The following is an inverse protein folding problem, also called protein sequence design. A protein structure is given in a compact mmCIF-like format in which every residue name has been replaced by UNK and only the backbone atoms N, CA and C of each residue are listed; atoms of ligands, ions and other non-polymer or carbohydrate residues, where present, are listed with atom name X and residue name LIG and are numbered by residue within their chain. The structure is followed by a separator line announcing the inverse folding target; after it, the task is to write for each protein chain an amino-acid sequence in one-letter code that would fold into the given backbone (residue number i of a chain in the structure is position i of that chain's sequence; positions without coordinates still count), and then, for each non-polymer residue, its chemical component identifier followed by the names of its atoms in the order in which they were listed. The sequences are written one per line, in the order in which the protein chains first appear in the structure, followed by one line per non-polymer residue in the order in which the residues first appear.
data_IF_009204666380
#
_entry.id   IF_009204666380
#
_cell.length_a   1.000
_cell.length_b   1.000
_cell.length_c   1.000
_cell.angle_alpha   90.00
_cell.angle_beta   90.00
_cell.angle_gamma   90.00
#
_symmetry.space_group_name_H-M   'P 1'
#
loop_
_entity.id
_entity.type
_entity.pdbx_description
1 polymer ?
#
# COMPACT_ATOMS: atom_id res chain seq x y z
N UNK A 1 -20.76 -11.53 29.53
CA UNK A 1 -20.21 -10.62 28.33
C UNK A 1 -18.43 -11.69 28.02
N UNK A 2 -18.31 -12.31 27.36
CA UNK A 2 -17.29 -12.88 26.98
C UNK A 2 -16.05 -11.76 26.61
N UNK A 3 -14.82 -11.26 27.82
CA UNK A 3 -14.31 -10.28 27.71
C UNK A 3 -13.27 -10.51 26.41
N UNK A 4 -13.40 -9.17 25.35
CA UNK A 4 -12.72 -9.33 23.82
C UNK A 4 -11.29 -8.74 24.80
N UNK A 5 -10.54 -9.06 25.45
CA UNK A 5 -9.23 -9.15 26.18
C UNK A 5 -8.50 -10.58 25.72
N UNK A 6 -7.21 -10.09 24.62
CA UNK A 6 -6.19 -11.63 24.64
C UNK A 6 -4.80 -11.20 25.45
N UNK A 7 -4.17 -12.22 25.91
CA UNK A 7 -2.80 -12.26 25.76
C UNK A 7 -2.29 -11.49 24.66
N UNK A 8 -1.51 -10.48 24.23
CA UNK A 8 -0.06 -10.17 23.40
C UNK A 8 0.72 -10.82 23.27
N UNK A 9 0.62 -11.41 22.28
CA UNK A 9 2.51 -12.21 22.27
C UNK A 9 4.11 -11.54 22.26
N UNK A 10 3.74 -10.62 21.57
CA UNK A 10 5.29 -9.00 21.97
C UNK A 10 5.51 -8.59 23.65
N UNK A 11 4.27 -8.26 24.40
CA UNK A 11 5.00 -7.60 25.16
C UNK A 11 4.11 -8.48 26.79
N UNK A 12 3.46 -9.56 26.57
CA UNK A 12 2.25 -10.25 26.97
C UNK A 12 1.54 -9.65 28.34
N UNK A 13 0.75 -8.47 27.93
CA UNK A 13 -0.21 -7.56 27.43
C UNK A 13 -1.76 -8.09 27.25
N UNK A 14 -2.70 -8.14 28.36
CA UNK A 14 -3.95 -8.27 27.31
C UNK A 14 -3.87 -7.03 27.24
N UNK A 15 -4.49 -7.07 25.30
CA UNK A 15 -4.84 -6.41 24.49
C UNK A 15 -6.48 -6.26 23.88
N UNK A 16 -7.18 -4.93 23.75
CA UNK A 16 -8.55 -5.16 23.59
C UNK A 16 -8.60 -5.29 22.07
N UNK A 17 -9.48 -6.42 21.56
CA UNK A 17 -10.42 -6.36 20.37
C UNK A 17 -11.10 -6.05 19.58
N UNK A 18 -11.37 -5.01 20.06
CA UNK A 18 -12.25 -3.97 19.72
C UNK A 18 -11.98 -2.25 20.67
N UNK A 19 -12.90 -1.54 19.85
CA UNK A 19 -12.99 0.20 20.65
C UNK A 19 -13.61 0.18 21.82
N UNK A 20 -14.49 -1.18 21.98
CA UNK A 20 -15.23 -0.57 23.35
C UNK A 20 -14.49 -1.41 24.35
N UNK A 21 -14.08 -2.32 23.93
CA UNK A 21 -13.08 -2.95 24.86
C UNK A 21 -11.53 -2.07 25.33
N UNK A 22 -10.96 -1.40 24.51
CA UNK A 22 -9.97 0.21 24.62
C UNK A 22 -10.63 0.86 25.85
N UNK A 23 -12.18 1.43 25.59
CA UNK A 23 -12.34 2.36 25.88
C UNK A 23 -12.77 1.93 27.93
N UNK A 24 -12.97 0.75 27.80
CA UNK A 24 -13.36 0.27 29.26
C UNK A 24 -11.92 -0.05 29.82
N UNK A 25 -11.00 -0.07 28.97
CA UNK A 25 -9.75 -0.28 29.76
C UNK A 25 -9.13 1.20 30.10
N UNK A 26 -9.72 2.15 29.67
CA UNK A 26 -9.22 3.47 29.69
C UNK A 26 -7.61 3.57 29.12
N UNK A 27 -7.92 5.10 30.31
CA UNK A 27 -6.07 5.38 30.76
C UNK A 27 -5.35 4.78 31.54
N UNK A 28 -5.82 3.62 32.14
CA UNK A 28 -5.36 2.81 32.83
C UNK A 28 -4.17 1.54 31.75
N UNK A 29 -5.34 1.20 31.49
CA UNK A 29 -4.40 0.04 30.26
C UNK A 29 -3.66 1.11 29.27
N UNK A 30 -3.93 2.27 28.76
CA UNK A 30 -2.80 3.27 27.83
C UNK A 30 -1.48 3.16 28.54
N UNK A 31 -1.68 3.54 30.09
CA UNK A 31 -0.70 3.90 30.98
C UNK A 31 0.13 2.46 31.00
N UNK A 32 -0.50 1.27 30.89
CA UNK A 32 0.55 -0.18 30.93
C UNK A 32 1.21 -0.15 29.71
N UNK A 33 0.19 -0.24 28.49
CA UNK A 33 0.95 -0.51 27.13
C UNK A 33 1.78 0.56 26.86
N UNK A 34 1.47 1.73 27.29
CA UNK A 34 2.99 2.68 26.60
C UNK A 34 3.89 2.36 27.81
N UNK A 35 4.02 2.02 28.69
CA UNK A 35 5.17 1.57 29.63
C UNK A 35 5.84 0.36 29.13
N UNK A 36 5.41 -0.61 28.63
CA UNK A 36 5.71 -1.83 28.47
C UNK A 36 6.55 -1.80 26.62
N UNK A 37 6.19 -0.46 26.12
CA UNK A 37 6.68 -0.50 24.78
C UNK A 37 7.61 0.43 24.98
N UNK A 38 8.47 0.98 26.23
CA UNK A 38 9.03 1.89 26.66
C UNK A 38 9.02 3.48 26.31
N UNK A 39 7.67 4.35 25.83
CA UNK A 39 7.45 5.62 25.42
C UNK A 39 7.03 6.43 26.80
N UNK A 40 6.61 5.49 27.47
CA UNK A 40 5.87 6.59 28.49
C UNK A 40 6.79 6.77 30.06
N UNK A 41 7.49 5.96 29.95
CA UNK A 41 8.80 6.07 31.31
C UNK A 41 7.74 5.89 32.59
N UNK A 42 8.41 7.07 33.50
CA UNK A 42 7.42 6.99 35.20
C UNK A 42 6.45 7.76 34.81
N UNK A 43 6.01 8.32 33.93
CA UNK A 43 4.58 9.01 33.27
C UNK A 43 3.68 8.29 33.38
N UNK A 44 1.85 8.33 33.33
CA UNK A 44 0.90 7.80 33.21
C UNK A 44 -0.19 9.04 32.34
N UNK A 45 -1.22 8.24 31.78
CA UNK A 45 -2.24 8.71 30.84
C UNK A 45 -3.10 9.16 31.97
N UNK A 46 -3.28 10.20 32.11
CA UNK A 46 -4.66 11.32 33.24
C UNK A 46 -5.88 10.33 32.88
N UNK A 47 -5.73 10.71 31.41
CA UNK A 47 -7.50 10.61 30.90
C UNK A 47 -7.13 10.78 29.22
N UNK A 48 -8.57 9.88 28.36
CA UNK A 48 -8.95 10.05 26.93
C UNK A 48 -9.55 11.21 27.30
N UNK A 49 -9.50 12.55 26.19
CA UNK A 49 -10.40 13.93 26.77
C UNK A 49 -10.63 13.79 25.15
N UNK A 50 -10.44 12.92 24.04
CA UNK A 50 -11.60 12.90 22.70
C UNK A 50 -11.25 11.59 22.34
N UNK A 51 -12.47 11.01 21.97
CA UNK A 51 -12.51 9.59 20.98
C UNK A 51 -13.69 9.73 19.56
N UNK A 52 -13.15 9.06 18.50
CA UNK A 52 -13.75 9.01 17.63
C UNK A 52 -13.51 7.82 17.02
N UNK A 53 -14.77 6.84 16.66
CA UNK A 53 -14.50 5.72 15.44
C UNK A 53 -14.55 6.40 14.25
N UNK A 54 -13.69 6.36 13.42
CA UNK A 54 -13.23 6.56 11.82
C UNK A 54 -13.99 5.28 11.30
N UNK A 55 -14.67 5.64 9.62
CA UNK A 55 -15.20 4.62 9.03
C UNK A 55 -13.46 4.92 7.62
N UNK A 56 -13.77 3.99 7.07
CA UNK A 56 -12.32 3.41 5.88
C UNK A 56 -11.68 1.87 5.90
N UNK A 57 -10.78 1.78 5.01
CA UNK A 57 -9.99 0.79 4.56
C UNK A 57 -11.10 -0.54 4.64
N UNK A 58 -9.83 -1.43 4.83
CA UNK A 58 -10.53 -3.04 4.04
C UNK A 58 -10.78 -3.79 5.08
N UNK A 59 -9.90 -3.92 5.91
CA UNK A 59 -9.96 -4.40 7.32
C UNK A 59 -9.90 -3.86 9.14
N UNK A 60 -10.52 -4.75 9.91
CA UNK A 60 -10.51 -4.23 11.30
C UNK A 60 -11.09 -2.98 11.34
N UNK A 61 -11.04 -2.15 12.58
CA UNK A 61 -11.94 -1.11 12.97
C UNK A 61 -10.15 -0.09 13.35
N UNK A 62 -11.09 1.30 13.28
CA UNK A 62 -9.92 2.64 13.82
C UNK A 62 -10.56 3.67 14.40
N UNK A 63 -9.94 3.71 15.32
CA UNK A 63 -9.96 5.10 16.04
C UNK A 63 -9.02 6.09 15.89
N UNK A 64 -9.39 7.40 16.08
CA UNK A 64 -9.06 8.77 16.33
C UNK A 64 -9.11 9.01 18.10
N UNK A 65 -8.24 9.24 19.05
CA UNK A 65 -8.26 9.54 20.35
C UNK A 65 -7.19 10.95 20.56
N UNK A 66 -7.47 11.60 21.71
CA UNK A 66 -6.72 12.16 22.45
C UNK A 66 -6.56 11.84 23.68
N UNK A 67 -4.98 11.81 24.28
CA UNK A 67 -5.41 11.95 25.98
C UNK A 67 -4.52 12.79 26.29
N UNK A 68 -4.29 13.09 27.47
CA UNK A 68 -3.96 13.72 28.42
C UNK A 68 -2.99 12.94 29.71
N UNK A 69 -1.64 13.60 29.70
CA UNK A 69 -0.29 13.02 30.81
C UNK A 69 -0.70 13.68 31.83
N UNK A 70 -0.18 12.75 32.67
CA UNK A 70 -0.22 13.63 34.35
C UNK A 70 0.74 14.55 34.55
N UNK A 71 1.85 14.54 33.43
CA UNK A 71 2.98 14.91 33.95
C UNK A 71 3.49 15.98 32.51
N UNK A 72 3.49 17.16 32.16
CA UNK A 72 3.88 17.38 30.50
C UNK A 72 4.87 17.26 30.38
N UNK A 73 5.37 16.46 28.59
CA UNK A 73 6.04 15.91 28.34
C UNK A 73 5.96 16.03 26.84
N UNK A 74 7.06 16.92 26.20
CA UNK A 74 6.71 17.33 24.61
C UNK A 74 7.17 16.80 23.47
N UNK A 75 7.86 15.43 24.31
CA UNK A 75 8.23 14.10 23.39
C UNK A 75 7.02 13.43 23.14
N UNK A 76 5.82 13.29 24.11
CA UNK A 76 4.71 12.61 24.01
C UNK A 76 3.92 12.89 22.85
N UNK A 77 3.10 11.86 22.38
CA UNK A 77 1.98 12.31 21.25
C UNK A 77 0.79 12.21 21.53
N UNK A 78 -0.09 13.41 22.28
CA UNK A 78 -1.37 13.59 22.68
C UNK A 78 -2.56 12.88 21.95
N UNK A 79 -2.15 12.92 20.48
CA UNK A 79 -3.16 12.88 19.34
C UNK A 79 -2.54 11.50 18.84
N UNK A 80 -3.95 10.34 18.73
CA UNK A 80 -3.41 9.11 18.47
C UNK A 80 -4.56 8.37 17.57
N UNK A 81 -3.76 7.41 16.96
CA UNK A 81 -4.62 6.81 16.07
C UNK A 81 -4.86 5.12 16.50
N UNK A 82 -5.31 4.80 16.77
CA UNK A 82 -5.55 2.97 16.92
C UNK A 82 -6.22 2.69 15.62
N UNK A 83 -5.50 1.43 15.72
CA UNK A 83 -5.71 0.60 14.51
C UNK A 83 -5.69 -0.79 15.14
N UNK A 84 -7.35 -1.44 15.13
CA UNK A 84 -7.92 -3.12 15.82
C UNK A 84 -7.57 -4.01 14.14
N UNK A 85 -7.11 -4.95 14.28
CA UNK A 85 -7.22 -6.12 13.41
C UNK A 85 -9.09 -6.68 13.40
N UNK A 86 -9.40 -7.06 14.10
CA UNK A 86 -10.61 -7.47 14.59
C UNK A 86 -12.22 -6.54 14.17
N UNK A 87 -13.12 -6.88 13.45
CA UNK A 87 -14.41 -6.22 12.86
C UNK A 87 -15.12 -7.40 13.85
N UNK A 88 -15.47 -7.65 14.64
CA UNK A 88 -16.28 -8.71 15.38
C UNK A 88 -17.86 -8.41 14.61
N UNK A 89 -18.31 -7.16 14.64
CA UNK A 89 -19.85 -6.66 13.65
C UNK A 89 -19.59 -7.13 12.55
N UNK A 90 -18.64 -7.56 11.69
CA UNK A 90 -18.73 -7.31 10.50
C UNK A 90 -17.68 -8.87 9.76
N UNK A 91 -17.98 -9.77 9.70
CA UNK A 91 -17.41 -11.12 9.56
C UNK A 91 -16.65 -11.14 7.95
N UNK A 92 -17.13 -10.23 6.80
CA UNK A 92 -16.06 -10.29 5.77
C UNK A 92 -15.32 -9.18 5.85
N UNK A 93 -14.92 -8.35 6.73
CA UNK A 93 -13.89 -7.28 7.52
C UNK A 93 -12.68 -8.19 8.15
N UNK A 94 -13.79 -8.82 9.15
CA UNK A 94 -12.75 -9.73 9.83
C UNK A 94 -12.23 -10.98 9.50
N UNK A 95 -12.64 -10.94 8.13
CA UNK A 95 -11.68 -12.41 7.78
C UNK A 95 -9.87 -11.79 7.48
N UNK A 96 -9.91 -10.59 6.91
CA UNK A 96 -8.74 -9.71 6.99
C UNK A 96 -7.67 -9.62 7.75
N UNK A 97 -7.85 -10.33 9.41
CA UNK A 97 -7.00 -10.03 10.83
C UNK A 97 -5.79 -10.71 10.67
N UNK A 98 -5.92 -11.25 9.92
CA UNK A 98 -4.09 -11.63 9.75
C UNK A 98 -2.79 -10.75 8.79
N UNK A 99 -3.97 -9.80 8.00
CA UNK A 99 -2.72 -8.84 7.45
C UNK A 99 -2.43 -7.77 8.64
N UNK A 100 -2.50 -7.76 9.46
CA UNK A 100 -2.28 -6.50 10.30
C UNK A 100 -0.52 -6.95 11.42
N UNK A 101 -0.57 -8.13 11.24
CA UNK A 101 0.30 -8.88 11.96
C UNK A 101 1.90 -8.38 11.17
N UNK A 102 1.93 -7.99 9.96
CA UNK A 102 3.30 -7.37 9.53
C UNK A 102 3.34 -5.85 9.56
N UNK A 103 2.11 -5.33 10.07
CA UNK A 103 2.16 -3.84 10.33
C UNK A 103 2.69 -3.70 11.94
N UNK A 104 2.41 -4.50 12.86
CA UNK A 104 2.83 -4.87 14.59
C UNK A 104 3.80 -5.01 14.55
N UNK A 105 4.52 -6.22 13.19
CA UNK A 105 6.19 -6.18 13.73
C UNK A 105 6.87 -5.03 13.20
N UNK A 106 6.25 -4.67 12.01
CA UNK A 106 6.97 -3.27 11.29
C UNK A 106 7.30 -2.09 12.78
N UNK A 107 5.85 -1.73 13.27
CA UNK A 107 6.21 -1.20 14.44
C UNK A 107 7.62 -1.44 15.26
N UNK A 108 8.00 -2.11 15.26
CA UNK A 108 9.44 -2.72 16.11
C UNK A 108 10.32 -2.51 15.67
N UNK A 109 10.45 -2.49 14.04
CA UNK A 109 11.67 -1.99 13.12
C UNK A 109 11.62 -0.75 13.28
N UNK A 110 10.86 -0.07 12.92
CA UNK A 110 10.80 1.49 12.35
C UNK A 110 11.05 1.98 13.65
N UNK A 111 11.31 1.08 14.71
CA UNK A 111 11.96 2.22 16.15
C UNK A 111 13.49 2.31 15.63
N UNK A 112 13.83 0.89 14.90
CA UNK A 112 15.44 1.23 14.70
C UNK A 112 15.95 2.67 14.86
N UNK A 113 17.23 2.61 15.31
CA UNK A 113 18.29 4.08 15.05
C UNK A 113 18.42 4.26 13.34
N UNK A 114 18.52 3.30 12.55
CA UNK A 114 19.28 3.23 11.52
C UNK A 114 17.54 3.45 10.45
N UNK A 115 16.72 3.87 10.80
CA UNK A 115 15.27 3.49 9.99
C UNK A 115 15.19 4.37 9.41
N UNK A 116 15.48 4.88 8.22
CA UNK A 116 15.81 5.62 7.08
C UNK A 116 14.33 6.45 6.89
N UNK A 117 13.45 6.40 6.83
CA UNK A 117 11.97 7.02 6.72
C UNK A 117 11.13 7.37 7.43
N UNK A 118 10.47 8.59 7.16
CA UNK A 118 9.66 9.29 8.73
C UNK A 118 8.32 7.84 8.53
N UNK A 119 7.53 7.16 9.32
CA UNK A 119 6.75 6.61 9.83
C UNK A 119 5.98 7.55 10.68
N UNK A 120 4.57 7.36 11.06
CA UNK A 120 3.47 7.54 12.26
C UNK A 120 4.00 6.77 13.42
N UNK A 121 4.69 8.15 14.71
CA UNK A 121 5.72 7.28 16.09
C UNK A 121 5.08 5.97 16.22
N UNK A 122 5.18 4.92 16.40
CA UNK A 122 4.47 3.96 17.21
C UNK A 122 4.28 4.20 18.92
N UNK A 123 3.40 4.29 19.42
CA UNK A 123 3.30 3.99 21.30
C UNK A 123 3.37 2.75 21.58
N UNK A 124 2.68 1.84 21.04
CA UNK A 124 2.32 0.45 21.24
C UNK A 124 2.01 -0.23 20.22
N UNK A 125 1.83 -1.95 19.78
CA UNK A 125 2.11 -2.55 18.82
C UNK A 125 1.93 -3.76 18.94
N UNK A 126 1.01 -4.60 19.25
CA UNK A 126 1.47 -6.22 19.95
C UNK A 126 0.13 -7.04 19.01
N UNK A 127 0.10 -8.29 18.95
CA UNK A 127 -0.37 -9.53 18.40
C UNK A 127 -0.96 -10.73 19.09
N UNK A 128 -1.69 -10.91 18.80
CA UNK A 128 -2.08 -12.69 19.16
C UNK A 128 -2.42 -13.43 18.04
N UNK A 129 -1.34 -14.29 17.82
CA UNK A 129 -1.81 -15.16 16.37
C UNK A 129 -2.91 -15.96 17.03
N UNK A 130 -3.02 -16.83 17.75
CA UNK A 130 -3.97 -18.18 17.12
C UNK A 130 -5.49 -17.12 17.56
N UNK A 131 -5.66 -15.96 17.57
CA UNK A 131 -7.15 -15.50 17.52
C UNK A 131 -6.97 -14.32 16.16
N UNK A 132 -5.74 -13.70 15.72
CA UNK A 132 -5.53 -13.03 14.69
C UNK A 132 -5.99 -11.39 15.78
N UNK A 133 -5.40 -11.42 16.36
CA UNK A 133 -6.40 -9.97 17.26
C UNK A 133 -4.90 -9.19 17.43
N UNK A 134 -4.90 -8.09 16.83
CA UNK A 134 -3.57 -7.11 16.84
C UNK A 134 -4.34 -5.48 17.18
N UNK A 135 -3.39 -5.03 18.06
CA UNK A 135 -3.74 -3.20 18.14
C UNK A 135 -2.33 -2.70 18.28
N UNK A 136 -2.91 -1.81 17.32
CA UNK A 136 -1.37 -0.86 16.96
C UNK A 136 -2.07 0.90 17.22
N UNK A 137 -1.46 1.23 17.91
CA UNK A 137 -1.23 2.60 18.38
C UNK A 137 -0.01 3.74 18.32
N UNK A 138 -0.52 4.55 17.22
CA UNK A 138 0.69 5.24 16.98
C UNK A 138 0.47 6.89 16.75
N UNK A 139 1.45 7.62 16.86
CA UNK A 139 0.96 9.02 17.07
C UNK A 139 -0.54 9.61 15.84
N UNK A 140 -1.20 10.42 14.80
CA UNK A 140 -1.68 11.11 14.54
C UNK A 140 -0.83 11.93 14.05
N UNK A 141 -1.14 11.63 12.30
CA UNK A 141 -0.49 12.27 11.61
C UNK A 141 -1.70 13.91 11.29
N UNK A 142 -0.96 15.32 11.71
CA UNK A 142 -2.02 16.01 11.43
C UNK A 142 -2.09 16.88 10.14
N UNK A 143 -2.90 15.84 9.17
CA UNK A 143 -2.68 16.47 7.59
C UNK A 143 -3.60 18.03 7.68
N UNK A 144 -2.95 18.79 6.81
CA UNK A 144 -3.42 20.16 6.72
C UNK A 144 -3.13 21.15 8.13
N UNK A 145 -2.47 21.06 9.02
CA UNK A 145 -1.59 21.36 10.25
C UNK A 145 -0.02 21.32 10.19
N UNK A 146 0.38 22.03 10.94
CA UNK A 146 1.53 21.74 11.96
C UNK A 146 2.76 21.42 10.80
N UNK A 147 2.64 22.68 9.54
CA UNK A 147 3.99 22.39 8.63
C UNK A 147 3.33 20.92 7.19
N UNK A 148 2.41 20.25 7.70
CA UNK A 148 1.75 19.10 7.25
C UNK A 148 1.27 19.50 5.90
N UNK A 149 0.65 19.23 4.55
CA UNK A 149 -0.18 19.14 3.54
C UNK A 149 -1.56 18.48 3.91
N UNK A 150 -2.31 18.87 2.95
CA UNK A 150 -3.78 17.88 3.50
C UNK A 150 -3.53 16.68 2.89
N UNK A 151 -4.15 16.21 3.64
CA UNK A 151 -4.12 14.73 2.77
C UNK A 151 -4.82 14.61 1.20
N UNK A 152 -4.11 13.51 0.48
CA UNK A 152 -4.01 13.49 -0.71
C UNK A 152 -5.17 12.15 -1.23
N UNK A 153 -6.00 12.25 -1.59
CA UNK A 153 -6.75 11.00 -2.20
C UNK A 153 -6.45 10.01 -3.55
N UNK A 154 -6.74 8.85 -3.43
CA UNK A 154 -6.25 8.03 -4.14
C UNK A 154 -7.15 8.35 -5.74
N UNK A 155 -5.46 8.60 -6.67
CA UNK A 155 -6.25 8.45 -8.16
C UNK A 155 -7.08 9.69 -8.17
N UNK A 156 -6.62 10.64 -7.65
CA UNK A 156 -7.18 12.68 -7.76
C UNK A 156 -6.09 13.38 -7.60
N UNK A 157 -4.98 12.70 -8.27
CA UNK A 157 -3.76 13.44 -8.88
C UNK A 157 -3.77 14.47 -9.50
N UNK A 158 -4.86 14.83 -10.19
CA UNK A 158 -5.05 15.97 -10.75
C UNK A 158 -5.95 16.97 -10.24
N UNK A 159 -6.18 16.88 -8.74
CA UNK A 159 -6.32 18.12 -7.37
C UNK A 159 -4.83 18.17 -6.52
N UNK A 160 -3.74 17.65 -7.15
CA UNK A 160 -3.01 18.29 -6.43
C UNK A 160 -1.82 19.02 -6.73
N UNK A 161 -1.82 19.88 -5.75
CA UNK A 161 -0.22 20.74 -6.62
C UNK A 161 1.16 19.51 -7.05
N UNK A 162 1.49 19.91 -8.37
CA UNK A 162 3.07 19.74 -8.75
C UNK A 162 2.91 17.82 -8.26
N UNK A 163 2.16 17.27 -9.00
CA UNK A 163 2.28 16.17 -8.54
C UNK A 163 3.28 15.36 -8.61
N UNK A 164 4.12 15.42 -9.88
CA UNK A 164 5.41 15.24 -10.01
C UNK A 164 6.88 15.44 -8.70
N UNK A 165 6.56 16.15 -7.85
CA UNK A 165 7.22 16.46 -6.74
C UNK A 165 7.02 15.58 -5.83
N UNK A 166 6.01 15.31 -5.74
CA UNK A 166 4.99 14.46 -4.98
C UNK A 166 5.03 13.00 -4.87
N UNK A 167 5.49 12.36 -6.17
CA UNK A 167 6.17 11.12 -6.41
C UNK A 167 7.57 11.13 -6.37
N UNK A 168 8.18 12.00 -6.61
CA UNK A 168 9.22 11.87 -6.56
C UNK A 168 10.07 12.05 -5.45
N UNK A 169 9.39 12.42 -3.99
CA UNK A 169 9.74 12.21 -3.24
C UNK A 169 9.06 11.06 -2.09
N UNK A 170 8.26 10.53 -2.58
CA UNK A 170 7.48 9.21 -1.80
C UNK A 170 8.55 8.27 -2.82
N UNK A 171 8.89 8.04 -4.02
CA UNK A 171 10.01 7.08 -4.37
C UNK A 171 11.37 7.33 -4.05
N UNK A 172 11.11 8.71 -3.62
CA UNK A 172 13.00 8.66 -2.36
C UNK A 172 12.65 8.15 -0.81
N UNK A 173 11.75 8.25 -1.04
CA UNK A 173 11.29 7.62 0.73
C UNK A 173 11.40 5.86 0.51
N UNK A 174 10.66 5.63 -0.48
CA UNK A 174 10.60 3.96 -0.98
C UNK A 174 11.94 2.95 -1.39
N UNK A 175 13.14 3.99 -1.94
CA UNK A 175 14.04 3.42 -2.29
C UNK A 175 15.35 3.83 -1.20
N UNK A 176 15.17 4.62 -0.19
CA UNK A 176 15.80 4.60 1.02
C UNK A 176 15.55 3.88 1.92
N UNK A 177 14.30 3.43 1.97
CA UNK A 177 13.71 2.42 3.32
C UNK A 177 14.97 0.52 2.53
N UNK A 178 14.57 0.48 0.68
CA UNK A 178 14.60 -0.71 0.57
C UNK A 178 16.46 -0.69 0.44
N UNK A 179 17.35 0.93 -0.01
CA UNK A 179 18.21 0.67 -0.26
C UNK A 179 19.25 0.36 1.27
N UNK A 180 18.61 0.80 2.33
CA UNK A 180 18.95 0.23 3.79
C UNK A 180 18.66 -0.64 4.45
N UNK A 181 17.66 -1.53 4.00
CA UNK A 181 17.58 -2.51 3.94
C UNK A 181 18.48 -3.97 3.25
N UNK A 182 19.03 -3.01 2.44
CA UNK A 182 20.05 -4.30 1.16
C UNK A 182 21.66 -3.76 1.76
N UNK A 183 21.63 -2.61 2.43
CA UNK A 183 22.82 -2.29 3.09
C UNK A 183 23.32 -3.12 4.35
N UNK A 184 22.40 -3.83 4.91
CA UNK A 184 22.31 -4.05 6.11
C UNK A 184 22.41 -3.50 7.19
N UNK A 185 22.14 -2.33 7.22
CA UNK A 185 22.33 -1.92 8.24
C UNK A 185 20.90 -1.46 9.23
N UNK A 186 19.95 -2.18 9.08
CA UNK A 186 18.92 -2.84 9.81
C UNK A 186 19.35 -3.62 10.53
N UNK A 187 18.14 -3.60 12.03
CA UNK A 187 18.63 -5.00 12.56
C UNK A 187 18.29 -6.26 11.93
N UNK A 188 19.00 -7.35 11.97
CA UNK A 188 18.72 -8.58 10.88
C UNK A 188 17.67 -9.20 11.91
N UNK A 189 17.30 -9.50 13.11
CA UNK A 189 16.77 -9.93 14.06
C UNK A 189 15.18 -9.75 13.91
N UNK A 190 15.31 -7.89 13.59
CA UNK A 190 13.72 -7.10 13.35
C UNK A 190 12.95 -7.81 11.37
N UNK A 191 14.69 -7.70 10.50
CA UNK A 191 14.43 -7.97 8.98
C UNK A 191 13.81 -9.62 9.38
N UNK A 192 14.33 -10.18 9.78
CA UNK A 192 13.89 -11.83 9.87
C UNK A 192 12.33 -11.71 9.74
N UNK A 193 11.54 -10.96 10.46
CA UNK A 193 10.18 -11.14 10.24
C UNK A 193 9.46 -10.87 8.69
N UNK A 194 10.26 -10.56 8.25
CA UNK A 194 9.87 -10.39 6.85
C UNK A 194 10.46 -10.85 5.81
N UNK A 195 10.28 -12.54 5.61
CA UNK A 195 10.93 -13.21 4.85
C UNK A 195 10.52 -12.49 3.37
N UNK A 196 11.06 -13.50 2.38
CA UNK A 196 10.39 -13.14 1.13
C UNK A 196 9.38 -14.46 0.45
N UNK A 197 8.20 -13.63 0.12
CA UNK A 197 7.38 -14.83 -0.27
C UNK A 197 6.99 -14.78 -1.31
N UNK A 198 7.38 -15.97 -2.13
CA UNK A 198 7.62 -16.07 -3.82
C UNK A 198 5.64 -15.81 -4.21
N UNK A 199 5.08 -16.36 -2.94
CA UNK A 199 3.66 -16.58 -3.40
C UNK A 199 2.62 -15.43 -3.42
N UNK A 200 3.21 -14.48 -2.49
CA UNK A 200 2.82 -12.98 -2.80
C UNK A 200 2.82 -12.91 -4.33
N UNK A 201 4.17 -12.84 -5.16
CA UNK A 201 4.28 -12.44 -6.04
C UNK A 201 3.15 -12.91 -7.27
N UNK A 202 2.45 -14.10 -6.77
CA UNK A 202 1.72 -14.19 -7.53
C UNK A 202 0.10 -14.07 -6.97
N UNK A 203 -0.20 -12.61 -6.49
CA UNK A 203 -1.39 -11.88 -6.42
C UNK A 203 -2.10 -12.74 -6.00
N UNK A 204 -2.23 -13.64 -4.45
CA UNK A 204 -2.74 -14.29 -3.54
C UNK A 204 -3.64 -15.32 -3.81
N UNK A 205 -4.39 -16.16 -2.77
CA UNK A 205 -5.46 -17.37 -2.95
C UNK A 205 -6.36 -16.89 -3.76
N UNK A 206 -6.26 -17.32 -4.82
CA UNK A 206 -7.20 -17.38 -5.82
C UNK A 206 -7.47 -18.48 -6.59
N UNK A 207 -8.95 -18.74 -7.05
CA UNK A 207 -9.09 -20.00 -7.74
C UNK A 207 -8.33 -19.52 -9.62
N UNK A 208 -7.87 -20.69 -9.74
CA UNK A 208 -7.37 -20.32 -11.22
C UNK A 208 -8.34 -19.67 -12.32
N UNK A 209 -7.88 -18.61 -12.90
CA UNK A 209 -9.02 -18.45 -14.14
C UNK A 209 -8.85 -18.71 -15.35
N UNK A 210 -9.86 -19.82 -15.80
CA UNK A 210 -10.30 -20.74 -16.43
C UNK A 210 -10.06 -19.87 -17.61
N UNK A 211 -9.52 -20.45 -19.19
CA UNK A 211 -9.28 -19.67 -20.24
C UNK A 211 -10.29 -18.82 -20.62
N UNK A 212 -11.75 -19.80 -20.97
CA UNK A 212 -12.75 -19.27 -21.36
C UNK A 212 -13.22 -17.95 -20.70
N UNK A 213 -12.98 -17.92 -18.96
CA UNK A 213 -13.02 -16.71 -18.10
C UNK A 213 -12.16 -15.30 -18.74
N UNK A 214 -10.96 -15.48 -18.93
CA UNK A 214 -10.04 -14.56 -19.32
C UNK A 214 -10.84 -14.32 -20.74
N UNK A 215 -11.37 -15.06 -22.16
CA UNK A 215 -11.54 -14.53 -22.80
C UNK A 215 -13.03 -13.66 -22.94
N UNK A 216 -13.58 -13.96 -22.00
CA UNK A 216 -14.45 -13.42 -21.42
C UNK A 216 -14.55 -11.69 -21.40
N UNK A 217 -13.10 -11.90 -20.20
CA UNK A 217 -13.03 -10.40 -19.73
C UNK A 217 -12.32 -9.71 -20.49
N UNK A 218 -11.70 -10.34 -21.66
CA UNK A 218 -11.04 -9.22 -22.65
C UNK A 218 -12.05 -8.74 -23.86
N UNK A 219 -12.73 -9.88 -24.01
CA UNK A 219 -14.08 -9.54 -24.99
C UNK A 219 -14.80 -7.97 -24.68
N UNK A 220 -15.25 -8.28 -22.66
CA UNK A 220 -15.65 -7.50 -22.47
C UNK A 220 -15.39 -6.18 -22.34
N UNK A 221 -13.76 -6.24 -21.90
CA UNK A 221 -13.37 -4.95 -22.11
C UNK A 221 -12.88 -4.35 -23.60
N UNK A 222 -13.22 -5.23 -24.62
CA UNK A 222 -12.69 -4.72 -26.17
C UNK A 222 -14.35 -4.14 -26.55
N UNK A 223 -15.03 -4.50 -26.02
CA UNK A 223 -16.51 -3.98 -26.34
C UNK A 223 -16.47 -2.41 -24.87
N UNK A 224 -15.89 -2.52 -23.83
CA UNK A 224 -16.13 -1.27 -22.70
C UNK A 224 -15.04 -0.63 -23.76
N UNK A 225 -13.91 -0.79 -24.51
CA UNK A 225 -13.38 0.69 -25.16
C UNK A 225 -13.87 0.69 -25.87
N UNK A 226 -15.18 0.05 -26.66
CA UNK A 226 -15.61 0.89 -28.27
C UNK A 226 -16.42 1.74 -27.80
N UNK A 227 -17.32 1.05 -26.22
CA UNK A 227 -18.77 1.82 -25.73
C UNK A 227 -18.13 3.25 -25.42
N UNK A 228 -17.31 2.93 -24.67
CA UNK A 228 -17.33 3.97 -23.45
C UNK A 228 -15.18 4.63 -23.11
N UNK A 229 -15.32 5.23 -24.52
CA UNK A 229 -13.91 5.49 -25.09
C UNK A 229 -13.46 6.77 -24.28
N UNK A 230 -14.51 7.41 -23.95
CA UNK A 230 -13.75 8.54 -22.23
C UNK A 230 -13.64 8.10 -21.28
N UNK A 231 -13.47 6.85 -20.83
CA UNK A 231 -12.95 6.02 -19.82
C UNK A 231 -11.48 5.28 -19.56
N UNK A 232 -11.18 5.20 -20.90
CA UNK A 232 -10.01 4.57 -20.85
C UNK A 232 -9.02 5.63 -21.91
N UNK A 233 -7.46 5.51 -21.65
CA UNK A 233 -6.51 6.08 -22.30
C UNK A 233 -7.06 5.64 -24.17
N UNK A 234 -6.58 6.94 -24.92
CA UNK A 234 -6.90 6.65 -25.93
C UNK A 234 -6.20 5.19 -27.03
N UNK A 235 -4.92 4.96 -26.52
CA UNK A 235 -4.13 4.71 -27.27
C UNK A 235 -4.77 2.32 -27.00
N UNK A 236 -5.21 2.69 -26.31
CA UNK A 236 -5.96 1.54 -25.31
C UNK A 236 -7.38 1.06 -26.44
N UNK A 237 -7.76 1.88 -27.20
CA UNK A 237 -8.86 1.61 -28.06
C UNK A 237 -8.92 1.21 -29.21
N UNK A 238 -7.70 1.08 -29.64
CA UNK A 238 -7.59 0.56 -31.10
C UNK A 238 -7.52 -0.99 -31.24
N UNK A 239 -8.36 -2.08 -32.46
CA UNK A 239 -8.35 -2.88 -32.64
C UNK A 239 -7.15 -3.59 -32.60
N UNK A 240 -6.25 -3.17 -33.14
CA UNK A 240 -4.89 -4.15 -33.35
C UNK A 240 -4.38 -4.27 -31.67
N UNK A 241 -4.60 -3.74 -30.85
CA UNK A 241 -4.21 -3.16 -29.07
C UNK A 241 -5.15 -4.72 -28.74
N UNK A 242 -6.16 -4.68 -29.23
CA UNK A 242 -7.28 -5.38 -28.39
C UNK A 242 -7.01 -6.99 -29.63
N UNK A 243 -6.41 -6.92 -29.92
CA UNK A 243 -6.23 -8.34 -30.67
C UNK A 243 -4.98 -8.83 -30.05
N UNK A 244 -3.87 -7.75 -29.75
CA UNK A 244 -2.70 -8.37 -29.39
C UNK A 244 -3.01 -8.80 -27.88
N UNK A 245 -3.73 -7.90 -26.94
CA UNK A 245 -4.22 -8.13 -25.45
C UNK A 245 -4.92 -9.36 -25.69
N UNK A 246 -5.77 -9.92 -26.11
CA UNK A 246 -6.12 -11.06 -26.24
C UNK A 246 -5.75 -12.19 -26.38
N UNK A 247 -4.47 -12.10 -27.23
CA UNK A 247 -3.11 -12.93 -27.46
C UNK A 247 -2.20 -13.18 -26.22
N UNK A 248 -2.08 -12.14 -25.25
CA UNK A 248 -1.04 -12.01 -24.30
C UNK A 248 -1.99 -11.93 -23.26
N UNK A 249 -2.82 -12.15 -23.05
CA UNK A 249 -3.70 -12.36 -21.61
C UNK A 249 -3.69 -13.99 -21.08
N UNK A 250 -3.65 -15.31 -21.77
CA UNK A 250 -3.74 -16.18 -21.67
C UNK A 250 -2.35 -16.75 -21.36
N UNK A 251 -1.06 -16.27 -22.22
CA UNK A 251 -0.03 -16.28 -22.11
C UNK A 251 0.42 -15.94 -20.78
N UNK A 252 0.53 -14.15 -20.11
CA UNK A 252 0.37 -14.29 -18.79
C UNK A 252 0.17 -15.08 -17.97
N UNK A 253 -1.72 -15.60 -18.07
CA UNK A 253 -2.19 -16.29 -17.39
C UNK A 253 -1.38 -17.63 -17.31
N UNK A 254 -0.97 -18.18 -18.06
CA UNK A 254 -0.31 -19.59 -18.18
C UNK A 254 1.18 -19.65 -17.36
N UNK A 255 1.77 -18.04 -17.41
CA UNK A 255 3.22 -18.17 -17.12
C UNK A 255 3.38 -17.47 -15.50
N UNK A 256 2.49 -17.07 -14.92
CA UNK A 256 2.36 -16.55 -13.90
C UNK A 256 3.19 -17.01 -12.52
N UNK A 257 3.25 -18.33 -12.86
CA UNK A 257 4.71 -18.77 -11.65
C UNK A 257 5.58 -18.61 -12.19
N UNK A 258 5.82 -18.70 -13.45
CA UNK A 258 7.63 -18.46 -14.30
C UNK A 258 7.57 -16.66 -13.50
N UNK A 259 7.06 -15.81 -14.18
CA UNK A 259 7.09 -14.44 -13.81
C UNK A 259 7.23 -14.22 -11.99
N UNK A 260 6.41 -14.77 -10.94
CA UNK A 260 6.52 -15.21 -10.37
C UNK A 260 8.38 -15.19 -9.40
N UNK A 261 8.70 -16.55 -10.27
CA UNK A 261 10.04 -17.13 -9.76
C UNK A 261 11.20 -15.98 -10.06
N UNK A 262 10.61 -15.58 -11.40
CA UNK A 262 11.94 -14.63 -12.00
C UNK A 262 12.04 -13.48 -11.30
N UNK A 263 11.13 -12.77 -10.84
CA UNK A 263 10.78 -11.85 -9.73
C UNK A 263 11.48 -11.75 -8.61
N UNK A 264 11.53 -13.05 -7.76
CA UNK A 264 11.71 -13.56 -6.70
C UNK A 264 13.39 -13.72 -6.73
N UNK A 265 14.05 -14.16 -7.73
CA UNK A 265 15.08 -15.17 -7.78
C UNK A 265 16.14 -13.88 -8.33
N UNK A 266 15.86 -12.98 -8.94
CA UNK A 266 16.42 -11.64 -8.98
C UNK A 266 17.15 -10.62 -7.77
N UNK A 267 17.84 -11.71 -6.53
CA UNK A 267 17.93 -10.74 -5.53
C UNK A 267 18.36 -9.50 -5.54
N UNK A 268 19.32 -9.14 -6.28
CA UNK A 268 19.36 -7.80 -6.33
C UNK A 268 18.22 -6.27 -5.87
N UNK A 269 17.52 -6.59 -6.48
CA UNK A 269 15.45 -6.00 -7.17
C UNK A 269 15.21 -6.84 -5.55
N UNK A 270 15.46 -7.22 -4.79
CA UNK A 270 14.37 -7.74 -4.00
C UNK A 270 15.06 -6.82 -3.00
N UNK A 271 13.87 -6.23 -1.85
CA UNK A 271 14.37 -5.58 -0.77
C UNK A 271 13.05 -5.34 0.03
N UNK A 272 13.30 -5.25 1.14
CA UNK A 272 12.05 -4.74 2.42
C UNK A 272 11.56 -3.43 1.58
N UNK A 273 10.10 -3.51 1.25
CA UNK A 273 9.34 -2.20 0.65
C UNK A 273 7.59 -2.58 1.24
N UNK A 274 7.20 -1.25 1.08
CA UNK A 274 5.55 -1.20 1.23
C UNK A 274 4.85 -1.24 -0.25
N UNK A 275 4.26 -2.30 -0.71
CA UNK A 275 3.41 -2.49 -1.60
C UNK A 275 2.51 -1.50 -1.84
N UNK A 276 1.77 -0.89 -0.90
CA UNK A 276 0.50 -0.49 -0.82
C UNK A 276 0.93 1.32 -0.81
N UNK A 277 2.26 1.74 -1.10
CA UNK A 277 2.89 3.12 -0.57
C UNK A 277 2.17 4.16 -1.79
N UNK A 278 0.89 4.01 -1.87
CA UNK A 278 0.28 5.30 -3.08
C UNK A 278 -0.05 6.52 -2.20
N UNK A 279 -0.02 7.56 -3.13
CA UNK A 279 -0.37 9.04 -2.19
C UNK A 279 -1.26 9.05 -1.46
N UNK A 280 -2.31 7.73 -1.02
CA UNK A 280 -3.15 8.44 -0.13
C UNK A 280 -2.66 7.70 1.14
N UNK A 281 -1.86 6.74 1.02
CA UNK A 281 -0.98 6.25 2.24
C UNK A 281 0.99 7.41 2.60
N UNK A 282 0.25 8.11 1.94
CA UNK A 282 2.09 9.08 2.32
C UNK A 282 1.08 10.29 3.13
N UNK A 283 2.42 11.18 3.38
CA UNK A 283 2.14 12.33 3.83
C UNK A 283 3.40 13.56 3.77
N UNK A 284 2.92 14.57 3.44
CA UNK A 284 4.55 15.58 2.81
C UNK A 284 4.65 16.76 3.79
N UNK A 285 5.55 17.59 3.89
CA UNK A 285 5.92 18.25 4.04
C UNK A 285 7.09 18.95 3.49
N UNK A 286 7.01 20.25 3.87
CA UNK A 286 8.72 21.12 3.02
C UNK A 286 9.30 21.37 3.75
N UNK A 287 10.92 21.62 3.95
CA UNK A 287 11.97 21.67 4.86
C UNK A 287 11.79 23.10 4.70
N UNK A 288 12.82 23.60 5.71
CA UNK A 288 13.31 25.51 5.72
C UNK A 288 13.64 25.83 4.22
N UNK A 289 14.72 24.86 3.35
CA UNK A 289 14.90 24.41 2.36
C UNK A 289 14.14 24.57 0.57
N UNK A 290 12.54 24.46 1.42
CA UNK A 290 11.89 24.48 0.41
C UNK A 290 11.47 22.94 -0.16
N UNK A 291 12.57 21.66 0.41
CA UNK A 291 12.82 20.85 -0.23
C UNK A 291 11.24 20.00 0.35
N UNK A 292 10.38 19.44 -0.81
CA UNK A 292 9.20 18.37 -0.31
C UNK A 292 9.90 16.92 0.16
N UNK A 293 9.57 16.75 1.57
CA UNK A 293 9.29 15.46 2.41
C UNK A 293 8.64 14.50 2.37
N UNK A 294 8.59 13.44 2.24
CA UNK A 294 7.84 12.49 2.08
C UNK A 294 7.53 11.30 3.70
N UNK A 295 6.55 11.02 4.70
CA UNK A 295 6.20 9.75 5.30
C UNK A 295 5.24 9.04 4.89
N UNK A 296 5.46 7.72 5.19
CA UNK A 296 4.41 6.56 4.67
C UNK A 296 3.63 6.06 5.66
N UNK A 297 2.20 5.97 6.00
CA UNK A 297 1.68 5.35 6.89
C UNK A 297 1.27 3.88 6.73
N UNK A 298 0.12 3.36 7.02
CA UNK A 298 -0.37 1.68 6.84
C UNK A 298 0.47 0.85 6.27
N UNK A 299 0.98 0.34 7.46
CA UNK A 299 2.56 -0.80 6.63
C UNK A 299 1.80 -2.35 6.70
N UNK A 300 0.30 -2.52 6.81
CA UNK A 300 -0.20 -3.91 6.39
C UNK A 300 0.62 -4.64 5.22
N UNK A 301 0.94 -4.02 3.59
CA UNK A 301 1.42 -4.52 2.63
C UNK A 301 2.93 -4.27 3.13
N UNK A 302 3.65 -4.28 4.09
CA UNK A 302 5.21 -4.55 4.27
C UNK A 302 5.50 -5.65 4.05
N UNK A 303 6.62 -5.83 2.76
CA UNK A 303 6.99 -7.08 3.15
C UNK A 303 8.94 -7.01 2.30
N UNK A 304 9.28 -8.21 2.56
CA UNK A 304 10.61 -8.53 0.85
C UNK A 304 9.58 -8.65 0.46
N UNK A 305 10.08 -8.21 -1.22
CA UNK A 305 9.67 -8.13 -2.41
C UNK A 305 10.09 -7.56 -3.88
N UNK A 306 10.13 -8.17 -4.93
CA UNK A 306 10.48 -7.27 -5.72
C UNK A 306 10.49 -5.74 -6.30
N UNK A 307 11.32 -5.00 -6.13
CA UNK A 307 11.62 -3.46 -6.31
C UNK A 307 10.25 -3.32 -7.55
N UNK A 308 9.91 -3.68 -8.46
CA UNK A 308 9.41 -3.57 -9.43
C UNK A 308 7.42 -3.59 -9.19
N UNK A 309 7.39 -4.65 -7.77
CA UNK A 309 6.15 -4.59 -7.01
C UNK A 309 5.87 -3.58 -6.30
N UNK A 310 6.96 -3.16 -5.25
CA UNK A 310 6.43 -1.63 -5.06
C UNK A 310 6.11 -0.30 -5.34
N UNK A 311 6.90 -0.49 -6.74
CA UNK A 311 7.13 0.54 -7.94
C UNK A 311 5.58 0.48 -8.13
N UNK A 312 4.63 -0.02 -8.94
CA UNK A 312 3.99 -0.35 -9.55
C UNK A 312 2.62 -0.33 -8.30
N UNK A 313 2.76 -0.82 -7.51
CA UNK A 313 2.18 -0.26 -5.82
C UNK A 313 1.87 0.92 -5.56
N UNK A 314 2.84 1.93 -5.72
CA UNK A 314 2.99 3.20 -5.30
C UNK A 314 2.42 4.46 -6.91
N UNK A 315 2.44 3.74 -7.93
CA UNK A 315 2.46 4.07 -8.99
C UNK A 315 1.14 3.83 -9.94
N UNK A 316 0.47 2.91 -9.33
CA UNK A 316 -0.72 2.26 -9.93
C UNK A 316 -1.97 3.05 -10.24
N UNK A 317 -2.15 4.11 -8.85
CA UNK A 317 -3.03 5.29 -9.01
C UNK A 317 -3.09 6.59 -9.88
N UNK A 318 -1.51 6.63 -9.97
CA UNK A 318 -1.52 8.15 -10.25
C UNK A 318 -1.83 7.91 -11.83
N UNK A 319 -2.27 9.34 -12.11
CA UNK A 319 -2.80 9.58 -13.79
C UNK A 319 -1.74 9.33 -14.66
N UNK A 320 -2.69 8.79 -15.63
CA UNK A 320 -1.87 8.25 -16.61
C UNK A 320 -0.37 9.20 -17.85
N UNK A 321 -0.70 10.17 -17.56
CA UNK A 321 0.32 11.36 -17.81
C UNK A 321 1.64 11.24 -17.06
N UNK A 322 1.47 11.21 -15.85
CA UNK A 322 2.62 10.73 -15.15
C UNK A 322 3.93 9.74 -15.70
N UNK A 323 2.86 8.40 -15.82
CA UNK A 323 3.81 7.43 -16.65
C UNK A 323 3.98 7.83 -18.04
N UNK A 324 3.63 8.27 -18.70
CA UNK A 324 4.00 8.56 -19.87
C UNK A 324 4.79 9.97 -20.05
N UNK A 325 5.42 10.80 -19.31
CA UNK A 325 6.22 11.77 -19.44
C UNK A 325 7.36 11.48 -18.02
N UNK A 326 7.25 11.03 -17.37
CA UNK A 326 7.82 10.64 -15.95
C UNK A 326 8.70 9.59 -15.31
N UNK A 327 7.63 8.30 -16.33
CA UNK A 327 8.49 7.36 -15.57
C UNK A 327 9.49 6.77 -15.64
N UNK A 328 10.38 7.05 -16.86
CA UNK A 328 11.74 7.14 -16.65
C UNK A 328 12.71 7.82 -15.64
N UNK A 329 12.12 8.80 -15.85
CA UNK A 329 13.25 9.56 -14.83
C UNK A 329 12.99 9.04 -13.48
N UNK A 330 11.83 9.00 -12.85
CA UNK A 330 11.37 8.39 -11.37
C UNK A 330 11.84 6.71 -11.38
N UNK A 331 12.17 6.28 -12.52
CA UNK A 331 12.89 5.02 -12.23
C UNK A 331 14.54 4.80 -11.77
N UNK A 332 15.17 6.27 -12.49
CA UNK A 332 16.34 6.42 -12.53
C UNK A 332 16.51 7.23 -10.91
N UNK A 333 15.77 8.16 -10.55
CA UNK A 333 15.53 8.82 -9.24
C UNK A 333 15.43 7.59 -8.38
N UNK A 334 14.78 6.21 -8.58
CA UNK A 334 14.51 5.03 -7.44
C UNK A 334 15.92 4.96 -6.99
N UNK A 335 16.20 3.89 -8.43
CA UNK A 335 18.03 3.60 -8.70
C UNK A 335 18.86 4.08 -7.80
N UNK A 336 19.01 5.74 -8.28
CA UNK A 336 20.26 6.28 -7.82
C UNK A 336 19.67 6.74 -6.33
N UNK A 337 19.29 6.94 -5.64
CA UNK A 337 18.55 6.74 -4.04
C UNK A 337 18.79 5.71 -3.08
N UNK A 338 18.68 4.59 -4.06
CA UNK A 338 18.46 3.32 -3.52
C UNK A 338 19.88 2.54 -3.69
N UNK A 339 20.89 3.12 -4.74
CA UNK A 339 22.03 3.01 -4.39
C UNK A 339 22.86 4.01 -3.32
N UNK A 340 22.58 4.87 -3.50
CA UNK A 340 22.88 6.01 -2.38
C UNK A 340 23.13 5.81 -0.82
N UNK A 341 21.57 4.64 -0.54
CA UNK A 341 21.20 4.34 0.41
C UNK A 341 21.57 2.85 0.90
N UNK A 342 23.19 2.15 -0.44
CA UNK A 342 23.77 1.30 -0.27
C UNK A 342 23.27 -0.22 -0.44
N UNK A 343 22.29 -0.28 -1.55
CA UNK A 343 21.82 -1.29 -2.43
C UNK A 343 22.57 -1.53 -3.65
N UNK A 344 22.79 -2.66 -4.13
CA UNK A 344 23.79 -2.83 -5.78
C UNK A 344 23.17 -2.01 -6.24
N UNK A 345 23.98 -1.68 -7.35
CA UNK A 345 24.05 -1.02 -8.50
C UNK A 345 22.81 -1.72 -9.40
N UNK A 346 21.64 -1.40 -9.97
CA UNK A 346 20.50 -1.56 -10.47
C UNK A 346 20.65 -1.10 -12.06
N UNK A 347 19.91 -1.47 -13.29
CA UNK A 347 19.45 -1.24 -14.64
C UNK A 347 17.85 -1.01 -14.09
N UNK A 348 17.84 0.35 -14.80
CA UNK A 348 16.47 1.06 -14.29
C UNK A 348 15.57 0.24 -15.49
N UNK A 349 16.25 -0.05 -16.69
CA UNK A 349 15.50 -0.69 -17.34
C UNK A 349 14.82 -2.31 -17.47
N UNK A 350 15.68 -2.80 -16.41
CA UNK A 350 15.65 -3.93 -16.06
C UNK A 350 14.21 -3.82 -14.85
N UNK A 351 14.59 -2.78 -14.40
CA UNK A 351 13.52 -2.70 -12.86
C UNK A 351 12.21 -2.56 -13.32
N UNK A 352 11.88 -1.47 -14.62
CA UNK A 352 10.73 -1.05 -15.53
C UNK A 352 10.48 -2.33 -15.89
N UNK A 353 11.14 -2.97 -16.71
CA UNK A 353 10.53 -4.88 -17.04
C UNK A 353 10.03 -5.61 -15.85
N UNK A 354 10.40 -5.94 -14.67
CA UNK A 354 9.72 -6.47 -13.46
C UNK A 354 8.79 -5.88 -12.94
N UNK A 355 8.96 -4.08 -12.86
CA UNK A 355 7.39 -3.16 -12.63
C UNK A 355 6.17 -3.89 -13.86
N UNK A 356 6.51 -3.81 -14.92
CA UNK A 356 5.92 -4.71 -16.35
C UNK A 356 4.96 -6.00 -16.22
N UNK A 357 6.04 -6.73 -15.93
CA UNK A 357 5.59 -8.27 -15.47
C UNK A 357 4.77 -8.39 -14.50
N UNK A 358 5.19 -7.73 -12.87
CA UNK A 358 4.28 -8.00 -12.22
C UNK A 358 2.91 -7.00 -12.38
N UNK A 359 2.99 -6.03 -13.08
CA UNK A 359 1.19 -5.68 -13.32
C UNK A 359 0.75 -6.06 -14.33
N UNK A 360 1.13 -7.08 -15.23
CA UNK A 360 0.52 -7.53 -16.06
C UNK A 360 -0.16 -8.83 -15.18
N UNK A 361 0.91 -9.80 -14.47
CA UNK A 361 0.43 -10.69 -13.98
C UNK A 361 -0.91 -10.73 -12.81
N UNK A 362 -0.55 -9.63 -11.97
CA UNK A 362 -1.97 -9.10 -11.22
C UNK A 362 -3.12 -8.52 -11.33
N UNK A 363 -2.46 -7.20 -13.25
CA UNK A 363 -4.03 -6.92 -13.39
C UNK A 363 -5.00 -7.84 -14.27
N UNK A 364 -4.53 -8.77 -14.55
CA UNK A 364 -5.62 -9.75 -15.30
C UNK A 364 -6.69 -10.55 -15.03
N UNK A 365 -5.92 -10.12 -13.38
CA UNK A 365 -6.86 -10.84 -12.19
C UNK A 365 -7.27 -10.22 -11.58
N UNK A 366 -6.94 -9.30 -11.04
CA UNK A 366 -7.86 -7.98 -10.53
C UNK A 366 -8.41 -7.33 -11.23
N UNK A 367 -7.78 -6.32 -12.28
CA UNK A 367 -8.36 -5.17 -12.62
C UNK A 367 -8.68 -5.59 -14.38
N UNK A 368 -8.93 -6.89 -14.79
CA UNK A 368 -9.90 -7.26 -16.11
C UNK A 368 -11.48 -6.95 -16.16
N UNK A 369 -11.81 -7.44 -14.70
CA UNK A 369 -13.60 -6.87 -14.53
C UNK A 369 -14.08 -6.08 -14.28
N UNK A 370 -12.74 -4.77 -14.15
CA UNK A 370 -13.68 -3.16 -13.73
C UNK A 370 -14.74 -3.35 -14.72
N UNK A 371 -14.51 -3.40 -16.25
CA UNK A 371 -15.53 -3.01 -17.29
C UNK A 371 -17.09 -3.57 -16.92
N UNK A 372 -17.12 -4.93 -15.95
CA UNK A 372 -18.46 -5.29 -15.07
C UNK A 372 -18.41 -4.70 -14.18
N UNK A 373 -17.52 -4.47 -13.10
CA UNK A 373 -17.45 -3.54 -12.14
C UNK A 373 -18.78 -2.29 -12.57
N UNK A 374 -18.15 -1.79 -13.25
CA UNK A 374 -18.60 -0.23 -13.85
C UNK A 374 -20.46 -0.15 -13.88
N UNK A 375 -20.67 -1.37 -15.08
CA UNK A 375 -21.46 -1.75 -15.39
C UNK A 375 -22.74 -1.78 -14.29
N UNK A 376 -22.50 -2.52 -13.32
CA UNK A 376 -23.06 -3.15 -12.20
C UNK A 376 -23.45 -1.60 -11.58
N UNK A 377 -22.44 -0.81 -11.22
CA UNK A 377 -22.59 0.12 -10.30
C UNK A 377 -23.41 1.22 -11.04
N UNK A 378 -23.38 1.69 -12.51
CA UNK A 378 -24.53 2.90 -12.58
C UNK A 378 -24.87 2.57 -13.85
N UNK A 379 -26.29 2.78 -13.72
CA UNK A 379 -27.19 2.62 -14.96
C UNK A 379 -27.34 2.89 -15.70
N UNK A 380 -26.57 4.19 -15.82
CA UNK A 380 -25.99 4.75 -17.50
C UNK A 380 -24.57 5.35 -16.70
N UNK A 381 -23.68 4.25 -17.83
CA UNK A 381 -22.27 4.52 -16.92
C UNK A 381 -21.44 6.05 -17.22
N UNK A 382 -21.05 6.51 -16.83
CA UNK A 382 -20.63 8.01 -16.55
C UNK A 382 -19.82 8.28 -18.59
N UNK A 383 -19.27 9.28 -18.66
CA UNK A 383 -18.56 9.75 -20.26
C UNK A 383 -17.36 9.77 -20.04
N UNK A 384 -16.80 10.15 -19.14
CA UNK A 384 -15.23 10.64 -18.25
C UNK A 384 -15.07 10.23 -16.89
N UNK A 385 -14.07 9.44 -16.83
CA UNK A 385 -13.00 9.14 -16.05
C UNK A 385 -13.22 9.98 -14.42
N UNK A 386 -13.24 11.64 -14.81
CA UNK A 386 -13.82 12.84 -13.70
C UNK A 386 -15.22 13.24 -14.06
N UNK A 387 -15.73 12.34 -14.14
CA UNK A 387 -17.55 12.73 -13.72
C UNK A 387 -17.73 12.50 -12.18
N UNK A 388 -18.46 13.02 -11.49
CA UNK A 388 -18.48 13.51 -9.80
C UNK A 388 -18.67 11.84 -9.54
N UNK A 389 -19.68 11.01 -10.30
CA UNK A 389 -20.00 9.73 -9.62
C UNK A 389 -18.89 8.71 -9.34
N UNK A 390 -18.03 8.86 -10.55
CA UNK A 390 -16.44 8.21 -10.55
C UNK A 390 -16.06 8.98 -9.20
N UNK A 391 -15.72 10.34 -9.88
CA UNK A 391 -14.84 11.03 -8.56
C UNK A 391 -15.17 10.59 -6.96
N UNK A 392 -16.08 10.67 -6.81
CA UNK A 392 -16.67 10.54 -5.77
C UNK A 392 -16.81 9.00 -4.72
N UNK A 393 -16.65 7.88 -5.72
CA UNK A 393 -16.62 6.66 -5.40
C UNK A 393 -15.24 5.66 -5.72
N UNK A 394 -14.03 5.61 -4.60
CA UNK A 394 -13.15 5.31 -4.69
C UNK A 394 -12.91 3.74 -4.96
N UNK A 395 -14.50 3.45 -4.61
CA UNK A 395 -14.35 1.23 -5.06
C UNK A 395 -14.45 1.34 -6.78
N UNK A 396 -14.33 2.50 -7.53
CA UNK A 396 -14.89 2.41 -8.59
C UNK A 396 -13.68 3.11 -9.45
N UNK A 397 -13.42 4.59 -8.57
CA UNK A 397 -12.55 5.49 -9.52
C UNK A 397 -10.72 5.04 -9.27
N UNK A 398 -10.32 3.68 -8.28
CA UNK A 398 -8.97 3.76 -8.42
C UNK A 398 -9.16 2.52 -9.14
N UNK A 399 -9.81 0.98 -8.95
CA UNK A 399 -10.04 0.17 -10.02
C UNK A 399 -9.70 0.56 -11.43
N UNK A 400 -10.68 1.70 -11.91
CA UNK A 400 -10.69 2.26 -13.32
C UNK A 400 -8.94 2.86 -13.79
N UNK A 401 -8.58 3.77 -12.60
CA UNK A 401 -7.33 4.23 -13.02
C UNK A 401 -6.55 3.11 -13.25
N UNK A 402 -6.09 2.38 -12.35
CA UNK A 402 -5.31 1.38 -12.21
C UNK A 402 -5.33 0.29 -13.03
N UNK A 403 -6.64 -0.29 -13.97
CA UNK A 403 -6.99 -0.67 -15.40
C UNK A 403 -6.39 0.35 -16.27
N UNK A 404 -6.54 1.57 -16.39
CA UNK A 404 -6.21 2.34 -17.61
C UNK A 404 -4.59 2.59 -17.38
N UNK A 405 -3.81 2.78 -16.76
CA UNK A 405 -2.59 2.62 -16.29
C UNK A 405 -2.04 1.08 -16.55
N UNK A 406 -2.37 0.17 -16.79
CA UNK A 406 -2.34 -1.47 -16.76
C UNK A 406 -2.55 -1.51 -18.41
N UNK A 407 -3.36 -0.74 -18.97
CA UNK A 407 -3.28 -0.85 -20.59
C UNK A 407 -2.85 -0.33 -21.54
N UNK A 408 -2.51 0.98 -20.64
CA UNK A 408 -1.80 1.84 -21.08
C UNK A 408 0.09 1.73 -21.48
N UNK A 409 0.24 1.12 -20.22
CA UNK A 409 1.95 0.61 -20.36
C UNK A 409 2.17 -0.55 -21.16
N UNK A 410 0.47 -1.75 -20.89
CA UNK A 410 1.04 -2.58 -21.78
C UNK A 410 0.79 -2.60 -23.46
N UNK A 411 0.31 -1.55 -23.47
CA UNK A 411 0.49 -0.84 -25.24
C UNK A 411 1.45 -0.67 -25.62
N UNK A 412 2.00 0.21 -24.47
CA UNK A 412 3.18 1.20 -25.02
C UNK A 412 4.28 0.68 -25.32
N UNK A 413 4.82 -0.45 -23.31
CA UNK A 413 5.79 -1.04 -23.55
C UNK A 413 6.00 -2.56 -24.18
N UNK A 414 4.67 -2.67 -25.33
CA UNK A 414 4.88 -4.03 -25.74
C UNK A 414 4.67 -5.42 -24.79
N UNK A 415 3.86 -5.21 -23.49
CA UNK A 415 4.47 -5.97 -22.46
C UNK A 415 4.26 -7.78 -23.22
N UNK A 416 3.36 -8.06 -24.08
CA UNK A 416 3.57 -9.48 -24.62
C UNK A 416 4.80 -9.54 -25.09
N UNK A 417 5.67 -8.71 -25.33
CA UNK A 417 7.05 -9.03 -26.16
C UNK A 417 7.84 -9.47 -24.84
N UNK A 418 8.15 -8.31 -23.84
CA UNK A 418 8.83 -8.87 -22.64
C UNK A 418 8.76 -10.22 -22.29
N UNK A 419 7.54 -11.16 -22.33
CA UNK A 419 7.00 -12.37 -21.71
C UNK A 419 8.55 -13.33 -22.67
N UNK A 420 8.79 -12.88 -24.39
CA UNK A 420 9.33 -13.80 -24.62
C UNK A 420 10.62 -13.86 -24.10
N UNK A 421 11.19 -12.74 -23.39
CA UNK A 421 12.41 -12.67 -22.99
C UNK A 421 12.62 -13.38 -21.74
N UNK A 422 11.46 -13.87 -21.04
CA UNK A 422 11.19 -14.08 -19.82
C UNK A 422 11.21 -15.76 -19.63
N UNK A 423 10.61 -16.33 -20.98
CA UNK A 423 10.09 -17.81 -21.59
C UNK A 423 11.24 -18.65 -22.29
N UNK A 424 11.64 -19.75 -21.37
CA UNK A 424 12.40 -20.78 -21.87
C UNK A 424 11.95 -21.13 -23.92
#
# INVERSE_FOLDING_TARGET
MSSHWVVGDQHGLPIPADPATLLSGGASFLTKAFRASGVLGDNSVARISDYREISGGSTGRKVVLSVEYDRPAPDLHADLFVKFSRDLDNPVRDRGKTQMEPEVRFASLSRAPEFPIAVPCPQFADYHRPTGTGLLITERISFGNNGFERQYHKCLDYEMPEPVQHYRALLTALARLAGTHRSGRLPAELTAHFPLDVQAATVGERAPLSPERLDRRVSQLAEFARTHPGLLPANVGSPEFLDRLRGDVPRVARHEQAIAHQLADDSDYVALCHWNANIDNAWFWRDAGDTLHCGLLDWGCVGQMNLGMALWGAMSGSETEMWDAHLDELLHLFVAEYERCGGPGLDPARLRRHMLLYAAAMGIVWLLDVPALIRKRFDSVPRTRKDPRIRDDEGVRAPLQMLSNLLSAWERHRVGELLEEVLP
#
